data_IF_323158442695
#
_entry.id   IF_323158442695
#
_cell.length_a   1.000
_cell.length_b   1.000
_cell.length_c   1.000
_cell.angle_alpha   90.00
_cell.angle_beta   90.00
_cell.angle_gamma   90.00
#
_symmetry.space_group_name_H-M   'P 1'
#
loop_
_entity.id
_entity.type
_entity.pdbx_description
1 polymer ?
#
# COMPACT_ATOMS: atom_id res chain seq x y z
N UNK A 1 -17.16 -3.21 0.12
CA UNK A 1 -16.91 -1.59 -0.23
C UNK A 1 -15.36 -1.28 0.38
N UNK A 2 -14.54 -1.14 -0.69
CA UNK A 2 -13.05 -0.77 -0.06
C UNK A 2 -13.02 1.18 0.49
N UNK A 3 -12.48 0.91 1.64
CA UNK A 3 -11.82 2.65 1.47
C UNK A 3 -10.64 2.24 1.94
N UNK A 4 -9.74 3.95 1.44
CA UNK A 4 -8.36 4.01 2.01
C UNK A 4 -8.33 5.06 3.13
N UNK A 5 -7.52 4.53 3.63
CA UNK A 5 -7.20 6.02 4.91
C UNK A 5 -5.71 6.20 5.37
N UNK A 6 -5.47 7.14 5.96
CA UNK A 6 -3.97 7.60 5.74
C UNK A 6 -3.46 6.03 6.76
N UNK A 7 -2.48 5.29 6.64
CA UNK A 7 -1.42 4.66 7.27
C UNK A 7 -1.29 5.06 8.79
N UNK A 8 -0.79 6.37 9.00
CA UNK A 8 -0.39 7.12 10.05
C UNK A 8 -1.43 7.13 11.09
N UNK A 9 -2.64 6.63 11.33
CA UNK A 9 -3.39 6.76 11.83
C UNK A 9 -3.49 5.17 12.18
N UNK A 10 -3.32 4.29 11.95
CA UNK A 10 -3.26 2.47 12.43
C UNK A 10 -2.38 2.19 13.06
N UNK A 11 -2.65 0.91 14.01
CA UNK A 11 -1.82 0.91 15.35
C UNK A 11 -0.58 -0.38 14.75
N UNK A 12 0.57 -0.11 14.81
CA UNK A 12 1.97 -1.04 14.72
C UNK A 12 1.80 -2.24 14.69
N UNK A 13 0.55 -2.44 15.93
CA UNK A 13 0.41 -4.15 16.10
C UNK A 13 -0.22 -4.53 15.30
N UNK A 14 -1.54 -3.70 15.02
CA UNK A 14 -2.53 -4.59 13.88
C UNK A 14 -1.85 -4.13 12.55
N UNK A 15 -0.99 -3.71 12.38
CA UNK A 15 0.00 -4.02 10.88
C UNK A 15 1.30 -5.04 10.81
N UNK A 16 1.74 -4.79 11.68
CA UNK A 16 2.48 -6.31 12.23
C UNK A 16 2.13 -7.48 12.10
N UNK A 17 0.43 -7.44 12.73
CA UNK A 17 -0.06 -8.81 12.68
C UNK A 17 -0.26 -9.49 11.58
N UNK A 18 -0.87 -8.83 10.56
CA UNK A 18 -1.70 -8.90 9.42
C UNK A 18 0.14 -9.26 8.13
N UNK A 19 0.99 -7.96 8.42
CA UNK A 19 2.02 -8.44 7.32
C UNK A 19 3.01 -9.58 7.60
N UNK A 20 3.00 -9.56 9.06
CA UNK A 20 3.98 -10.83 9.58
C UNK A 20 3.66 -12.05 9.14
N UNK A 21 3.65 -12.50 7.34
CA UNK A 21 3.00 -13.80 6.65
C UNK A 21 4.40 -13.62 5.81
N UNK A 22 4.80 -15.39 5.70
CA UNK A 22 5.69 -15.67 4.84
C UNK A 22 5.21 -15.52 3.27
N UNK A 23 3.78 -15.94 3.22
CA UNK A 23 3.41 -15.83 1.73
C UNK A 23 3.21 -14.30 1.11
N UNK A 24 3.31 -13.00 2.46
CA UNK A 24 3.29 -12.42 1.67
C UNK A 24 4.66 -11.58 1.32
N UNK A 25 5.52 -12.10 1.99
CA UNK A 25 6.73 -11.42 2.08
C UNK A 25 7.83 -12.25 0.35
N UNK A 26 7.61 -13.84 0.76
CA UNK A 26 7.80 -14.09 -0.76
C UNK A 26 7.42 -13.57 -1.82
N UNK A 27 6.91 -12.93 -1.95
CA UNK A 27 5.99 -12.23 -3.30
C UNK A 27 6.08 -10.78 -3.15
N UNK A 28 7.11 -10.33 -1.77
CA UNK A 28 7.30 -8.68 -2.20
C UNK A 28 8.64 -8.41 -2.54
N UNK A 29 9.46 -7.76 -2.46
CA UNK A 29 11.23 -7.15 -2.29
C UNK A 29 11.57 -7.50 -1.41
N UNK A 30 12.91 -8.31 -1.62
CA UNK A 30 13.92 -8.53 -0.42
C UNK A 30 13.67 -7.91 0.80
N UNK A 31 13.24 -6.47 0.82
CA UNK A 31 13.71 -5.70 1.95
C UNK A 31 12.34 -5.21 2.30
N UNK A 32 10.96 -6.12 1.90
CA UNK A 32 10.01 -6.51 2.95
C UNK A 32 10.39 -7.33 4.02
N UNK A 33 10.49 -6.81 5.57
CA UNK A 33 10.70 -7.47 6.23
C UNK A 33 9.98 -8.98 6.55
N UNK A 34 10.83 -10.16 6.95
CA UNK A 34 10.48 -10.97 7.33
C UNK A 34 10.86 -11.94 8.23
N UNK A 35 10.81 -11.86 9.85
CA UNK A 35 9.40 -11.58 10.34
C UNK A 35 8.65 -10.33 10.61
N UNK A 36 8.00 -9.95 10.67
CA UNK A 36 7.17 -8.48 9.88
C UNK A 36 6.82 -8.08 11.66
N UNK A 37 7.78 -7.32 12.45
CA UNK A 37 7.78 -6.83 13.48
C UNK A 37 6.88 -5.99 14.11
N UNK A 38 6.75 -5.44 15.50
CA UNK A 38 6.06 -3.72 15.65
C UNK A 38 6.71 -2.61 15.61
N UNK A 39 8.05 -3.26 15.68
CA UNK A 39 9.36 -2.37 15.31
C UNK A 39 9.37 -1.89 13.79
N UNK A 40 9.28 -2.88 12.98
CA UNK A 40 8.68 -2.38 11.50
C UNK A 40 7.92 -1.58 10.92
N UNK A 41 6.78 -2.31 11.55
CA UNK A 41 5.50 -1.13 11.83
C UNK A 41 5.54 0.40 11.97
N UNK A 42 6.40 0.47 13.02
CA UNK A 42 6.57 1.77 13.42
C UNK A 42 7.60 2.31 12.44
N UNK A 43 8.35 1.88 12.29
CA UNK A 43 9.20 2.39 10.81
C UNK A 43 8.89 2.70 10.13
N UNK A 44 7.83 1.90 9.54
CA UNK A 44 6.97 1.62 8.03
C UNK A 44 6.21 3.33 8.33
N UNK A 45 5.62 3.78 9.01
CA UNK A 45 4.69 4.75 9.33
C UNK A 45 5.28 6.00 9.66
N UNK A 46 6.40 5.83 10.41
CA UNK A 46 7.36 6.79 10.29
C UNK A 46 7.83 8.02 9.11
N UNK A 47 8.38 6.37 8.40
CA UNK A 47 8.61 6.90 6.66
C UNK A 47 7.12 7.23 5.63
N UNK A 48 6.18 6.79 6.44
CA UNK A 48 5.25 7.01 5.61
C UNK A 48 4.69 8.99 5.66
N UNK A 49 4.57 9.11 6.91
CA UNK A 49 4.47 10.55 7.67
C UNK A 49 5.81 11.48 6.78
N UNK A 50 6.93 11.12 5.80
CA UNK A 50 7.87 12.11 5.65
C UNK A 50 7.66 12.21 4.25
N UNK A 51 6.55 11.45 3.84
CA UNK A 51 6.32 11.61 2.07
C UNK A 51 7.67 10.77 1.34
N UNK A 52 8.20 10.12 2.31
CA UNK A 52 9.63 9.39 1.38
C UNK A 52 8.64 8.26 0.38
N UNK A 53 7.60 7.59 1.37
CA UNK A 53 7.18 6.90 0.45
C UNK A 53 6.06 7.28 -0.61
N UNK A 54 6.05 8.33 -0.90
CA UNK A 54 4.52 8.93 -1.36
C UNK A 54 3.79 9.07 -0.55
N UNK A 55 2.40 8.82 -1.26
CA UNK A 55 0.63 8.62 -0.62
C UNK A 55 0.91 7.19 -0.09
N UNK A 56 0.95 7.09 1.59
CA UNK A 56 0.71 5.96 1.54
C UNK A 56 -0.99 5.23 2.84
N UNK A 57 -1.50 4.21 2.16
CA UNK A 57 -2.87 3.80 3.29
C UNK A 57 -2.56 2.85 3.30
N UNK A 58 -3.77 2.87 4.74
CA UNK A 58 -4.27 1.55 4.98
C UNK A 58 -5.47 0.90 4.00
N UNK A 59 -5.56 -0.12 3.57
CA UNK A 59 -6.75 -1.05 2.70
C UNK A 59 -7.78 -1.79 3.80
N UNK A 60 -9.42 -0.80 3.80
CA UNK A 60 -10.12 -1.13 5.03
C UNK A 60 -11.36 -1.42 4.28
N UNK A 61 -11.93 -2.79 3.93
CA UNK A 61 -13.05 -3.49 4.04
C UNK A 61 -14.08 -3.89 5.07
N UNK A 62 -15.16 -2.92 5.40
CA UNK A 62 -15.91 -3.02 6.47
C UNK A 62 -15.76 -2.40 7.64
N UNK A 63 -14.61 -1.11 7.77
CA UNK A 63 -13.43 -0.79 8.84
C UNK A 63 -12.91 -1.81 9.63
N UNK A 64 -12.14 -2.91 8.73
CA UNK A 64 -11.52 -4.24 9.12
C UNK A 64 -10.20 -3.78 8.23
N UNK A 65 -8.85 -3.64 8.64
CA UNK A 65 -7.60 -3.27 8.03
C UNK A 65 -7.29 -4.68 7.62
N UNK A 66 -6.93 -5.07 6.30
CA UNK A 66 -6.71 -5.78 5.45
C UNK A 66 -5.80 -5.38 4.67
N UNK A 67 -5.09 -4.82 4.54
CA UNK A 67 -3.40 -4.45 4.39
C UNK A 67 -3.19 -3.29 3.80
N UNK A 68 -2.04 -3.01 2.54
CA UNK A 68 -1.64 -1.41 2.92
C UNK A 68 -1.12 -1.24 0.85
N UNK A 69 -1.30 -0.23 0.90
CA UNK A 69 -1.16 0.08 -0.45
C UNK A 69 0.05 1.83 -0.54
N UNK A 70 -0.03 2.00 -1.91
CA UNK A 70 0.51 3.39 -2.14
C UNK A 70 0.35 3.55 -3.42
N UNK A 71 0.67 5.15 -3.25
CA UNK A 71 0.77 5.83 -4.89
C UNK A 71 1.88 6.93 -4.39
N UNK A 72 2.92 6.48 -5.22
CA UNK A 72 4.46 7.19 -5.50
C UNK A 72 3.98 8.05 -6.93
N UNK A 73 3.81 9.21 -6.49
CA UNK A 73 3.84 10.16 -7.90
C UNK A 73 5.25 10.53 -7.95
N UNK A 74 5.92 10.62 -9.82
CA UNK A 74 7.09 10.63 -9.79
C UNK A 74 6.88 11.76 -11.17
N UNK A 75 7.90 12.44 -11.12
CA UNK A 75 8.28 13.35 -12.17
C UNK A 75 9.15 13.22 -13.22
N UNK A 76 9.66 13.40 -14.15
CA UNK A 76 10.72 13.92 -14.59
C UNK A 76 10.77 14.66 -15.87
N UNK A 77 11.28 15.20 -16.88
CA UNK A 77 11.31 16.53 -17.33
C UNK A 77 10.31 16.59 -18.36
N UNK A 78 9.69 15.24 -19.01
CA UNK A 78 8.68 15.29 -20.14
C UNK A 78 7.26 14.85 -19.50
N UNK A 79 7.09 14.29 -18.16
CA UNK A 79 5.40 13.55 -18.10
C UNK A 79 5.42 13.25 -16.48
N UNK A 80 4.06 13.47 -15.94
CA UNK A 80 4.26 12.88 -14.80
C UNK A 80 3.52 11.99 -14.76
N UNK A 81 4.46 10.73 -13.71
CA UNK A 81 4.05 9.39 -13.77
C UNK A 81 3.86 9.04 -11.69
N UNK A 82 2.85 8.09 -11.94
CA UNK A 82 2.92 7.42 -10.63
C UNK A 82 2.72 6.08 -10.41
N UNK A 83 3.89 5.03 -9.74
CA UNK A 83 4.11 4.20 -9.10
C UNK A 83 3.01 3.59 -7.98
N UNK A 84 1.82 2.50 -8.41
CA UNK A 84 1.61 1.81 -7.17
C UNK A 84 1.75 0.47 -6.76
N UNK A 85 1.59 0.35 -5.28
CA UNK A 85 2.43 -0.52 -4.43
C UNK A 85 1.02 -1.33 -4.11
N UNK A 86 0.98 -2.15 -3.20
CA UNK A 86 -0.15 -2.67 -2.22
C UNK A 86 0.48 -4.53 -2.16
N UNK A 87 -0.20 -4.22 -0.68
CA UNK A 87 -0.09 -5.82 -0.79
C UNK A 87 -1.60 -6.11 0.36
N UNK A 88 -1.81 -7.49 0.38
CA UNK A 88 -3.70 -7.75 0.84
C UNK A 88 -2.78 -8.67 2.40
N UNK A 89 -3.29 -8.91 3.45
CA UNK A 89 -3.81 -9.83 3.85
C UNK A 89 -4.20 -11.33 3.61
N UNK A 90 -3.21 -12.18 3.90
CA UNK A 90 -3.80 -13.82 3.19
C UNK A 90 -4.85 -14.09 3.24
N UNK A 91 -5.55 -13.56 4.59
CA UNK A 91 -6.79 -14.28 4.91
C UNK A 91 -7.74 -13.78 3.77
N UNK A 92 -7.82 -12.77 3.08
CA UNK A 92 -7.97 -11.50 2.96
C UNK A 92 -7.68 -12.15 1.02
N UNK A 93 -7.35 -12.51 0.26
CA UNK A 93 -6.97 -12.74 -0.73
C UNK A 93 -8.05 -13.40 -1.64
N UNK A 94 -7.81 -13.60 -2.59
CA UNK A 94 -9.31 -13.99 -4.06
C UNK A 94 -10.38 -13.42 -3.46
N UNK A 95 -10.28 -12.23 -2.99
CA UNK A 95 -12.05 -11.56 -2.77
C UNK A 95 -12.11 -10.22 -3.79
N UNK A 96 -10.67 -9.91 -4.70
CA UNK A 96 -11.55 -8.57 -5.76
C UNK A 96 -10.56 -7.61 -4.83
N UNK A 97 -9.99 -7.41 -4.02
CA UNK A 97 -9.77 -6.24 -2.96
C UNK A 97 -8.55 -5.84 -3.87
N UNK A 98 -7.94 -6.68 -4.22
CA UNK A 98 -6.80 -6.01 -4.68
C UNK A 98 -7.05 -5.38 -6.22
N UNK A 99 -7.57 -5.93 -6.66
CA UNK A 99 -8.35 -5.09 -7.78
C UNK A 99 -9.11 -3.44 -7.51
N UNK A 100 -10.11 -3.75 -6.74
CA UNK A 100 -10.54 -2.27 -6.13
C UNK A 100 -9.75 -1.35 -5.76
N UNK A 101 -8.62 -1.84 -4.63
CA UNK A 101 -7.59 -1.08 -4.62
C UNK A 101 -7.14 -0.25 -5.77
N UNK A 102 -6.11 -1.09 -6.58
CA UNK A 102 -5.55 -0.21 -7.67
C UNK A 102 -6.53 0.15 -8.20
N UNK A 103 -8.15 -0.09 -8.46
CA UNK A 103 -9.00 0.79 -9.32
C UNK A 103 -8.70 2.40 -8.25
N UNK A 104 -9.26 2.37 -7.34
CA UNK A 104 -9.37 3.51 -6.53
C UNK A 104 -8.15 4.19 -6.51
N UNK A 105 -6.71 3.81 -6.36
CA UNK A 105 -5.40 4.86 -6.77
C UNK A 105 -5.55 4.84 -7.97
N UNK A 106 -5.59 4.70 -9.21
CA UNK A 106 -5.84 5.00 -10.50
C UNK A 106 -6.66 6.32 -10.59
N UNK A 107 -7.60 6.04 -10.30
CA UNK A 107 -8.64 6.99 -10.04
C UNK A 107 -8.39 8.41 -9.40
N UNK A 108 -7.63 8.01 -8.48
CA UNK A 108 -7.13 9.56 -7.52
C UNK A 108 -5.67 10.02 -8.16
N UNK A 109 -5.12 9.09 -9.01
CA UNK A 109 -3.97 9.79 -9.56
C UNK A 109 -4.56 10.51 -10.80
N UNK A 110 -5.37 10.24 -11.83
CA UNK A 110 -6.00 10.64 -13.06
C UNK A 110 -6.65 12.20 -12.75
N UNK A 111 -7.27 12.03 -11.47
CA UNK A 111 -8.35 12.97 -11.07
C UNK A 111 -8.09 13.74 -10.19
N UNK A 112 -6.98 13.48 -9.25
CA UNK A 112 -6.78 14.28 -8.41
C UNK A 112 -5.27 14.53 -7.88
N UNK A 113 -4.19 14.33 -8.71
CA UNK A 113 -2.82 14.48 -8.91
C UNK A 113 -2.57 14.79 -10.30
N UNK A 114 -3.69 14.75 -10.62
CA UNK A 114 -3.15 15.39 -12.47
C UNK A 114 -1.80 14.52 -13.40
N UNK A 115 -1.89 13.13 -12.67
CA UNK A 115 -0.91 11.92 -13.58
C UNK A 115 -1.30 11.43 -14.37
N UNK A 116 0.00 11.43 -15.33
CA UNK A 116 -0.56 11.25 -17.08
C UNK A 116 -0.44 9.93 -17.24
N UNK A 117 0.42 9.20 -16.24
CA UNK A 117 0.90 7.70 -16.63
C UNK A 117 0.54 6.97 -15.25
N UNK A 118 0.14 6.09 -15.21
CA UNK A 118 0.17 5.03 -13.94
C UNK A 118 0.81 3.54 -14.51
N UNK A 119 1.55 2.61 -13.35
CA UNK A 119 2.22 1.31 -13.37
C UNK A 119 2.10 1.47 -11.77
N UNK A 120 2.19 -0.15 -11.95
CA UNK A 120 2.30 -1.08 -11.09
C UNK A 120 3.14 -2.09 -10.52
N UNK A 121 4.00 -2.04 -9.58
CA UNK A 121 4.82 -2.77 -8.97
C UNK A 121 4.07 -4.03 -8.31
N UNK A 122 3.94 -4.38 -8.95
CA UNK A 122 2.97 -6.57 -8.78
C UNK A 122 3.76 -7.32 -8.64
N UNK A 123 3.51 -8.46 -7.29
CA UNK A 123 3.99 -9.41 -7.12
C UNK A 123 2.86 -9.89 -6.50
N UNK A 124 2.83 -11.08 -7.63
CA UNK A 124 2.19 -12.59 -7.01
C UNK A 124 2.42 -13.89 -6.39
#
# INVERSE_FOLDING_TARGET
>A
MIQLRKIENESPWVISQLANNYEIAKNLRDIFPHPYTIDNAVSFIELAKTGELGLVFGIYSENEFIGCCSLNPQSDVYRINAEVGYWIGEPYWRNGYATATVKLLVEMAFNQLGIQRVYANIFE
#
